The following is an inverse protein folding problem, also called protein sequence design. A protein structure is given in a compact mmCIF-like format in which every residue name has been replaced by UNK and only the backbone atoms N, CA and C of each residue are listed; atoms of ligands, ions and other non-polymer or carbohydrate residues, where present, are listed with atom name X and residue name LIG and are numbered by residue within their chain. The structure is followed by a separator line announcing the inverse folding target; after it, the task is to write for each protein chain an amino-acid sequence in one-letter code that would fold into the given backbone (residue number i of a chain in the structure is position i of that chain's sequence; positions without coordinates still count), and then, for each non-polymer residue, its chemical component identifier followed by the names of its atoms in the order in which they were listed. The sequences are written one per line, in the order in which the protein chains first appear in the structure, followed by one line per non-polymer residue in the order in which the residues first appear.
data_IF_517685295547
#
_entry.id   IF_517685295547
#
_cell.length_a   1.000
_cell.length_b   1.000
_cell.length_c   1.000
_cell.angle_alpha   90.00
_cell.angle_beta   90.00
_cell.angle_gamma   90.00
#
_symmetry.space_group_name_H-M   'P 1'
#
loop_
_entity.id
_entity.type
_entity.pdbx_description
1 polymer ?
#
# COMPACT_ATOMS: atom_id res chain seq x y z
N UNK A 1 -5.22 -3.98 35.88
CA UNK A 1 -3.48 -3.85 35.63
C UNK A 1 -3.90 -1.55 35.88
N UNK A 2 -3.36 -1.48 36.97
CA UNK A 2 -3.50 0.04 37.21
C UNK A 2 -2.86 0.86 36.42
N UNK A 3 -3.28 1.85 35.49
CA UNK A 3 -2.39 2.61 34.52
C UNK A 3 -2.29 3.90 35.56
N UNK A 4 -0.68 4.06 35.33
CA UNK A 4 -0.08 5.22 35.96
C UNK A 4 -0.27 6.39 34.80
N UNK A 5 -0.50 7.28 35.37
CA UNK A 5 -0.60 8.79 34.70
C UNK A 5 0.75 9.34 35.23
N UNK A 6 2.01 10.13 33.66
CA UNK A 6 3.28 10.89 34.02
C UNK A 6 3.13 11.29 34.91
N UNK A 7 4.01 10.95 36.49
CA UNK A 7 3.98 12.16 37.41
C UNK A 7 4.76 11.59 38.68
N UNK A 8 4.63 10.06 38.68
CA UNK A 8 5.09 9.37 40.32
C UNK A 8 6.02 7.98 39.77
N UNK A 9 7.41 8.68 40.97
CA UNK A 9 8.23 7.39 41.00
C UNK A 9 7.96 6.30 41.44
N UNK A 10 8.32 5.25 40.08
CA UNK A 10 8.26 3.66 40.30
C UNK A 10 8.77 3.00 41.25
N UNK A 11 8.54 2.18 42.00
CA UNK A 11 10.18 0.92 42.66
C UNK A 11 10.21 0.40 41.86
N UNK A 12 11.65 0.55 42.25
CA UNK A 12 12.55 -1.26 41.74
C UNK A 12 11.76 -2.19 41.74
N UNK A 13 11.68 -3.26 40.83
CA UNK A 13 11.44 -4.88 40.99
C UNK A 13 10.33 -5.21 39.77
N UNK A 14 10.18 -4.76 39.10
CA UNK A 14 9.29 -5.06 37.77
C UNK A 14 10.24 -5.64 36.50
N UNK A 15 10.52 -6.40 36.11
CA UNK A 15 10.94 -6.94 34.94
C UNK A 15 10.14 -5.87 33.75
N UNK A 16 11.19 -5.03 33.07
CA UNK A 16 11.11 -4.22 31.91
C UNK A 16 10.90 -5.05 30.93
N UNK A 17 9.82 -5.59 30.42
CA UNK A 17 9.72 -6.02 28.89
C UNK A 17 9.70 -4.73 27.51
N UNK A 18 10.76 -4.57 26.96
CA UNK A 18 10.45 -3.90 25.87
C UNK A 18 9.57 -3.91 25.30
N UNK A 19 8.19 -2.42 25.30
CA UNK A 19 7.07 -2.32 24.51
C UNK A 19 7.60 -2.52 23.05
N UNK A 20 6.75 -3.14 22.37
CA UNK A 20 6.76 -3.66 21.04
C UNK A 20 6.79 -2.28 20.23
N UNK A 21 7.42 -1.06 19.81
CA UNK A 21 7.59 0.02 19.07
C UNK A 21 6.98 0.14 18.36
N UNK A 22 5.53 1.15 18.88
CA UNK A 22 4.42 2.23 18.29
C UNK A 22 5.21 2.82 17.49
N UNK A 23 5.53 2.37 16.56
CA UNK A 23 5.68 3.54 15.41
C UNK A 23 4.11 4.20 15.50
N UNK A 24 4.23 5.53 15.96
CA UNK A 24 3.08 6.31 15.98
C UNK A 24 2.55 6.61 14.56
N UNK A 25 1.32 5.98 14.42
CA UNK A 25 0.60 5.70 12.99
C UNK A 25 0.64 7.47 12.70
N UNK A 26 1.23 8.02 12.10
CA UNK A 26 0.78 9.64 11.54
C UNK A 26 -1.26 9.80 11.40
N UNK A 27 -1.53 10.33 11.96
CA UNK A 27 -2.66 11.19 11.91
C UNK A 27 -3.49 11.16 10.67
N UNK A 28 -2.56 11.53 9.63
CA UNK A 28 -3.35 11.08 8.23
C UNK A 28 -3.10 10.33 7.41
N UNK A 29 -2.12 9.11 7.78
CA UNK A 29 -2.66 7.84 6.88
C UNK A 29 -3.74 7.41 7.10
N UNK A 30 -4.58 7.72 5.81
CA UNK A 30 -5.98 7.17 5.84
C UNK A 30 -6.26 5.92 5.33
N UNK A 31 -6.28 4.82 5.90
CA UNK A 31 -6.89 3.48 5.36
C UNK A 31 -7.75 3.88 4.38
N UNK A 32 -7.66 3.39 2.88
CA UNK A 32 -9.48 3.34 2.22
C UNK A 32 -9.35 1.99 1.52
N UNK A 33 -10.70 1.34 1.54
CA UNK A 33 -10.90 -0.22 1.27
C UNK A 33 -11.85 -0.05 0.13
N UNK A 34 -11.85 -0.85 -1.10
CA UNK A 34 -12.95 -1.20 -1.40
C UNK A 34 -13.12 -2.48 -1.66
N UNK A 35 -14.33 -3.31 -1.74
CA UNK A 35 -14.70 -4.17 -2.13
C UNK A 35 -14.93 -4.14 -3.97
N UNK A 36 -14.33 -5.46 -4.09
CA UNK A 36 -13.74 -5.42 -5.66
C UNK A 36 -14.04 -6.73 -5.93
N UNK A 37 -14.37 -6.85 -7.88
CA UNK A 37 -14.78 -8.17 -8.33
C UNK A 37 -13.74 -7.75 -9.41
N UNK A 38 -12.45 -8.39 -9.47
CA UNK A 38 -11.39 -8.38 -10.72
C UNK A 38 -11.74 -9.74 -11.57
N UNK A 39 -11.49 -9.24 -13.06
CA UNK A 39 -11.40 -9.85 -14.42
C UNK A 39 -10.27 -9.74 -15.05
N UNK A 40 -10.00 -10.87 -15.90
CA UNK A 40 -9.41 -10.08 -16.94
C UNK A 40 -10.32 -9.12 -17.72
N UNK A 41 -9.46 -7.97 -18.50
CA UNK A 41 -9.54 -6.39 -18.68
C UNK A 41 -10.37 -5.48 -17.90
N UNK A 42 -10.33 -6.11 -16.27
CA UNK A 42 -10.88 -4.71 -15.43
C UNK A 42 -9.46 -4.23 -15.23
N UNK A 43 -10.29 -2.74 -14.28
CA UNK A 43 -8.92 -1.89 -14.07
C UNK A 43 -9.04 -1.18 -12.90
N UNK A 44 -8.55 -0.88 -11.68
CA UNK A 44 -8.65 -0.33 -10.72
C UNK A 44 -7.46 1.19 -11.35
N UNK A 45 -8.17 2.53 -11.57
CA UNK A 45 -7.11 3.78 -11.44
C UNK A 45 -7.39 4.48 -10.06
N UNK A 46 -6.59 4.92 -9.78
CA UNK A 46 -6.35 5.91 -8.42
C UNK A 46 -5.79 7.16 -8.76
N UNK A 47 -6.86 8.37 -8.58
CA UNK A 47 -6.22 10.06 -8.64
C UNK A 47 -6.25 10.27 -7.19
N UNK A 48 -5.39 10.95 -6.70
CA UNK A 48 -4.51 11.25 -6.13
C UNK A 48 -3.44 12.47 -5.75
N UNK A 49 -3.13 12.74 -4.18
CA UNK A 49 -1.78 14.17 -4.24
C UNK A 49 -1.01 13.20 -3.09
N UNK A 50 0.26 13.61 -3.13
CA UNK A 50 0.89 13.06 -1.90
C UNK A 50 0.83 14.12 -1.45
N UNK A 51 0.28 13.66 0.14
CA UNK A 51 0.19 15.32 1.36
C UNK A 51 0.83 15.63 2.27
N UNK A 52 2.34 14.48 1.94
CA UNK A 52 3.58 15.26 2.14
C UNK A 52 4.52 15.61 1.28
N UNK A 53 5.91 16.41 1.58
CA UNK A 53 6.77 16.57 0.02
C UNK A 53 7.57 15.26 0.29
N UNK A 54 8.21 14.63 -1.11
CA UNK A 54 9.07 13.73 -1.49
C UNK A 54 10.29 13.77 -0.68
N UNK A 55 10.75 14.96 -0.17
CA UNK A 55 12.05 15.14 1.11
C UNK A 55 11.72 14.45 1.85
N UNK A 56 10.09 14.02 2.50
CA UNK A 56 10.28 13.44 3.94
C UNK A 56 10.02 12.44 3.47
N UNK A 57 10.50 11.28 2.79
CA UNK A 57 10.25 9.97 2.43
C UNK A 57 8.95 9.56 2.22
N UNK A 58 8.11 10.02 1.27
CA UNK A 58 6.49 10.13 1.13
C UNK A 58 5.76 8.55 0.65
N UNK A 59 5.11 8.13 1.10
CA UNK A 59 5.05 6.64 0.56
C UNK A 59 3.51 6.33 0.11
N UNK A 60 3.26 5.69 -0.74
CA UNK A 60 1.60 5.23 -0.98
C UNK A 60 1.95 3.63 -0.82
N UNK A 61 1.20 3.04 -0.76
CA UNK A 61 0.34 1.60 -0.73
C UNK A 61 -0.97 1.28 -1.49
N UNK A 62 -0.72 0.54 -2.01
CA UNK A 62 -1.84 -0.19 -2.62
C UNK A 62 -1.65 -2.01 -2.90
N UNK A 63 -2.65 -2.31 -2.20
CA UNK A 63 -2.65 -3.77 -1.73
C UNK A 63 -4.34 -4.02 -2.64
N UNK A 64 -3.96 -5.52 -3.07
CA UNK A 64 -5.02 -6.45 -4.07
C UNK A 64 -5.00 -7.81 -2.85
N UNK A 65 -6.14 -7.70 -2.20
CA UNK A 65 -6.39 -8.79 -0.75
C UNK A 65 -7.08 -10.12 -1.42
N UNK A 66 -7.09 -10.92 -1.25
CA UNK A 66 -7.85 -12.42 -1.67
C UNK A 66 -8.30 -12.92 -0.73
N UNK A 67 -8.69 -12.60 0.08
CA UNK A 67 -9.42 -12.66 1.97
C UNK A 67 -10.67 -11.66 2.33
N UNK A 68 -10.94 -11.74 3.57
CA UNK A 68 -11.59 -10.84 4.18
C UNK A 68 -11.13 -9.94 4.93
N UNK A 69 -9.56 -10.34 5.22
CA UNK A 69 -8.72 -8.99 6.18
C UNK A 69 -7.95 -8.87 5.54
N UNK A 70 -7.41 -8.00 6.42
CA UNK A 70 -5.68 -7.74 5.62
C UNK A 70 -4.23 -8.83 5.98
N UNK A 71 -5.27 -10.10 6.59
CA UNK A 71 -4.26 -10.99 7.11
C UNK A 71 -4.33 -11.99 6.05
N UNK A 72 -4.72 -11.32 5.08
CA UNK A 72 -5.01 -12.93 3.67
C UNK A 72 -4.09 -12.20 2.78
N UNK A 73 -3.80 -13.21 1.40
CA UNK A 73 -2.83 -13.56 0.41
C UNK A 73 -2.98 -12.04 -0.35
N UNK A 74 -2.12 -12.19 -1.03
CA UNK A 74 -1.58 -10.48 -1.52
C UNK A 74 -1.62 -10.51 -2.54
N UNK A 75 -2.52 -10.69 -3.93
CA UNK A 75 -2.02 -10.98 -5.27
C UNK A 75 -1.16 -10.22 -6.17
N UNK A 76 -1.24 -8.85 -5.40
CA UNK A 76 -0.43 -7.40 -5.85
C UNK A 76 -0.28 -6.58 -4.80
N UNK A 77 0.80 -6.81 -4.36
CA UNK A 77 1.47 -5.19 -3.32
C UNK A 77 2.60 -3.99 -4.51
N UNK A 78 1.68 -2.98 -4.08
CA UNK A 78 2.52 -1.79 -5.19
C UNK A 78 3.14 -0.85 -3.44
N UNK A 79 4.16 -0.56 -3.56
CA UNK A 79 4.45 0.43 -2.33
C UNK A 79 5.12 1.25 -3.15
N UNK A 80 5.28 2.40 -3.20
CA UNK A 80 5.98 3.70 -3.71
C UNK A 80 6.58 4.21 -2.94
N UNK A 81 7.67 4.83 -2.80
CA UNK A 81 8.46 5.89 -2.20
C UNK A 81 8.61 7.02 -3.40
N UNK A 82 7.66 7.52 -3.27
CA UNK A 82 7.55 8.63 -4.12
C UNK A 82 9.02 9.42 -4.58
N UNK A 83 9.81 9.65 -5.84
CA UNK A 83 11.22 9.78 -5.54
C UNK A 83 12.52 9.42 -5.78
N UNK A 84 12.21 8.23 -5.24
CA UNK A 84 13.13 7.26 -5.05
C UNK A 84 13.14 5.67 -5.52
N UNK A 85 12.06 5.17 -4.93
CA UNK A 85 12.15 3.40 -5.81
C UNK A 85 10.12 3.04 -5.41
N UNK A 86 9.96 2.23 -6.47
CA UNK A 86 8.82 1.94 -6.29
C UNK A 86 9.15 -0.26 -5.73
N UNK A 87 8.89 -0.38 -5.29
CA UNK A 87 8.67 -2.28 -4.55
C UNK A 87 7.48 -2.89 -4.99
N UNK A 88 7.25 -3.87 -5.31
CA UNK A 88 6.18 -4.56 -5.98
C UNK A 88 6.39 -6.04 -5.62
N UNK A 89 5.31 -7.03 -5.11
CA UNK A 89 5.71 -8.21 -4.69
C UNK A 89 4.13 -8.80 -4.58
N UNK A 90 4.20 -10.01 -3.67
CA UNK A 90 2.74 -10.81 -3.43
C UNK A 90 2.58 -11.55 -2.24
N UNK A 91 2.06 -11.48 -1.74
CA UNK A 91 1.99 -12.60 -0.65
C UNK A 91 0.83 -14.06 -0.98
N UNK A 92 1.71 -14.84 -0.79
CA UNK A 92 1.61 -16.15 -0.92
C UNK A 92 1.11 -17.17 0.52
N UNK A 93 0.25 -17.92 0.85
CA UNK A 93 0.26 -18.42 2.12
C UNK A 93 0.76 -17.41 3.48
N UNK A 94 0.74 -16.81 3.12
CA UNK A 94 0.78 -15.90 3.70
C UNK A 94 2.47 -15.55 4.69
N UNK A 95 3.36 -16.31 3.31
CA UNK A 95 4.71 -15.41 2.97
C UNK A 95 4.76 -14.60 2.00
N UNK A 96 5.62 -13.36 2.03
CA UNK A 96 6.46 -12.70 0.64
C UNK A 96 7.08 -13.06 -0.22
N UNK A 97 6.61 -13.07 -1.21
CA UNK A 97 7.39 -13.80 -2.25
C UNK A 97 8.65 -12.79 -2.74
N UNK A 98 9.11 -12.82 -3.46
CA UNK A 98 10.98 -11.75 -4.05
C UNK A 98 10.15 -10.66 -4.39
N UNK A 99 10.65 -9.70 -3.46
CA UNK A 99 10.19 -8.80 -4.38
C UNK A 99 10.88 -8.47 -5.57
N UNK A 100 10.37 -7.36 -6.54
CA UNK A 100 11.05 -6.79 -7.69
C UNK A 100 10.74 -5.14 -7.16
N UNK A 101 11.94 -4.44 -7.79
CA UNK A 101 12.18 -3.19 -7.41
C UNK A 101 12.05 -2.40 -8.50
N UNK A 102 11.50 -1.41 -8.69
CA UNK A 102 11.52 0.03 -10.01
C UNK A 102 12.20 1.28 -9.26
N UNK A 103 12.69 1.94 -10.01
CA UNK A 103 12.89 3.21 -10.13
C UNK A 103 12.45 4.24 -10.76
N UNK A 104 12.12 5.71 -10.77
CA UNK A 104 12.00 6.70 -11.96
C UNK A 104 10.46 6.41 -11.74
N UNK A 105 9.50 6.43 -10.58
CA UNK A 105 8.22 6.56 -11.12
C UNK A 105 7.80 7.92 -11.53
N UNK A 106 7.02 8.37 -12.43
CA UNK A 106 7.15 9.41 -13.37
C UNK A 106 6.04 10.31 -12.52
N UNK A 107 6.14 10.76 -10.89
CA UNK A 107 5.48 11.52 -10.37
C UNK A 107 6.21 12.37 -9.57
N UNK A 108 5.77 13.81 -9.71
CA UNK A 108 6.60 15.05 -9.31
C UNK A 108 6.15 15.53 -8.12
N UNK A 109 6.82 15.82 -7.21
CA UNK A 109 6.47 16.36 -6.14
C UNK A 109 5.78 17.62 -5.90
N UNK A 110 4.80 17.64 -5.02
CA UNK A 110 3.72 18.02 -5.25
C UNK A 110 2.14 18.27 -6.20
N UNK A 111 2.70 17.33 -7.31
CA UNK A 111 1.30 17.77 -8.24
C UNK A 111 0.31 15.95 -8.14
N UNK A 112 -0.58 16.33 -8.43
CA UNK A 112 -1.59 15.05 -8.45
C UNK A 112 -0.78 14.14 -9.80
N UNK A 113 -1.27 12.79 -8.99
CA UNK A 113 -0.76 11.79 -10.25
C UNK A 113 -2.14 10.74 -10.64
N UNK A 114 -2.04 9.66 -11.72
CA UNK A 114 -2.91 8.63 -11.84
C UNK A 114 -2.20 7.62 -11.93
N UNK A 115 -2.62 7.05 -10.77
CA UNK A 115 -1.99 5.41 -11.25
C UNK A 115 -3.11 4.90 -11.67
N UNK A 116 -2.86 4.02 -12.56
CA UNK A 116 -3.96 2.81 -13.52
C UNK A 116 -3.22 1.73 -13.48
N UNK A 117 -4.11 0.46 -12.89
CA UNK A 117 -3.94 -0.34 -12.63
C UNK A 117 -4.71 -2.01 -13.50
N UNK A 118 -3.69 -2.15 -14.61
CA UNK A 118 -5.00 -2.86 -15.77
C UNK A 118 -4.56 -4.55 -15.60
N UNK A 119 -6.11 -5.13 -15.23
CA UNK A 119 -5.73 -6.45 -14.99
C UNK A 119 -5.58 -7.29 -16.75
N UNK A 120 -4.79 -7.04 -17.22
CA UNK A 120 -4.45 -8.30 -18.31
C UNK A 120 -4.29 -9.74 -18.48
N UNK A 121 -4.25 -10.14 -19.69
CA UNK A 121 -4.49 -11.89 -19.62
C UNK A 121 -3.77 -12.52 -18.35
N UNK A 122 -2.17 -12.00 -18.63
CA UNK A 122 -1.37 -12.89 -17.43
C UNK A 122 -0.19 -12.07 -16.48
N UNK A 123 -0.75 -10.33 -16.46
CA UNK A 123 -0.01 -9.63 -15.95
C UNK A 123 -1.06 -8.32 -15.18
N UNK A 124 -0.61 -7.82 -14.13
CA UNK A 124 -1.28 -6.69 -14.03
C UNK A 124 -0.28 -5.20 -14.59
N UNK A 125 -0.62 -4.61 -15.47
CA UNK A 125 0.15 -3.48 -16.16
C UNK A 125 -0.02 -1.70 -15.28
N UNK A 126 0.81 -1.97 -14.70
CA UNK A 126 0.84 -0.35 -14.29
C UNK A 126 1.47 0.93 -14.92
N UNK A 127 0.39 1.50 -15.17
CA UNK A 127 0.69 2.88 -15.72
C UNK A 127 0.29 4.19 -14.88
N UNK A 128 1.60 5.50 -14.75
CA UNK A 128 1.41 6.30 -14.20
C UNK A 128 1.25 7.47 -14.82
N UNK A 129 0.18 8.28 -14.67
CA UNK A 129 0.08 9.75 -15.76
C UNK A 129 0.32 9.19 -16.71
N UNK A 130 -0.77 8.25 -17.21
CA UNK A 130 -0.59 7.90 -19.27
C UNK A 130 0.88 6.87 -19.42
N UNK A 131 1.89 6.63 -18.71
CA UNK A 131 2.91 6.12 -19.26
C UNK A 131 3.07 4.75 -18.05
N UNK A 132 3.21 3.67 -19.30
CA UNK A 132 3.32 2.80 -18.63
C UNK A 132 4.94 2.55 -17.74
N UNK A 133 4.50 2.08 -16.47
CA UNK A 133 5.59 1.84 -15.45
C UNK A 133 6.30 0.48 -15.12
N UNK A 134 5.04 -0.52 -15.03
CA UNK A 134 5.48 -1.54 -14.66
C UNK A 134 4.55 -2.73 -15.22
N UNK A 135 5.33 -4.07 -15.40
CA UNK A 135 4.17 -4.84 -15.41
C UNK A 135 4.74 -6.35 -14.81
N UNK A 136 3.64 -6.81 -13.58
CA UNK A 136 3.74 -8.07 -13.00
C UNK A 136 2.90 -9.17 -12.99
N UNK A 137 3.74 -10.51 -13.67
CA UNK A 137 3.23 -11.31 -14.30
C UNK A 137 2.19 -11.83 -13.06
N UNK A 138 0.78 -12.49 -13.22
CA UNK A 138 -0.08 -13.10 -12.30
C UNK A 138 0.46 -14.34 -11.64
N UNK A 139 0.56 -14.24 -10.20
CA UNK A 139 0.98 -15.15 -9.18
C UNK A 139 0.03 -15.87 -8.06
N UNK A 140 -1.47 -15.26 -8.32
CA UNK A 140 -2.33 -15.58 -8.07
C UNK A 140 -3.17 -15.22 -8.96
N UNK A 141 -4.84 -16.01 -9.45
CA UNK A 141 -5.74 -15.32 -10.24
C UNK A 141 -5.99 -14.06 -9.48
N UNK A 142 -6.53 -13.27 -10.74
CA UNK A 142 -6.84 -12.01 -10.35
C UNK A 142 -8.43 -12.10 -10.12
N UNK A 143 -9.36 -13.06 -10.42
CA UNK A 143 -10.32 -13.14 -9.76
C UNK A 143 -10.59 -13.55 -8.44
N UNK A 144 -9.79 -14.08 -7.35
CA UNK A 144 -9.59 -14.20 -6.10
C UNK A 144 -9.32 -13.34 -5.26
N UNK A 145 -9.01 -11.84 -5.81
CA UNK A 145 -8.78 -10.06 -5.13
C UNK A 145 -10.28 -10.40 -4.81
N UNK A 146 -10.96 -9.98 -3.73
CA UNK A 146 -11.77 -9.25 -2.97
C UNK A 146 -12.04 -8.06 -2.57
N UNK A 147 -10.76 -7.08 -2.04
CA UNK A 147 -11.19 -5.74 -2.07
C UNK A 147 -9.25 -5.50 -2.20
N UNK A 148 -9.58 -4.17 -2.72
CA UNK A 148 -8.55 -3.22 -3.12
C UNK A 148 -7.93 -2.09 -1.96
N UNK A 149 -6.98 -2.12 -1.48
CA UNK A 149 -6.72 -1.07 0.20
C UNK A 149 -5.38 -0.21 -0.44
N UNK A 150 -5.85 1.42 -0.02
CA UNK A 150 -4.62 2.25 -0.53
C UNK A 150 -4.77 2.43 0.98
N UNK A 151 -3.16 3.15 0.72
CA UNK A 151 -3.19 4.27 2.53
C UNK A 151 -1.36 4.63 2.11
N UNK A 152 -1.15 5.14 3.41
CA UNK A 152 0.00 6.20 3.55
C UNK A 152 -0.55 7.27 2.86
N UNK A 153 0.94 7.58 2.48
CA UNK A 153 1.04 9.08 2.75
C UNK A 153 0.26 10.08 1.26
N UNK A 154 -1.42 9.77 0.80
CA UNK A 154 -1.86 9.99 -0.19
C UNK A 154 -2.99 10.66 0.42
N UNK A 155 -3.10 12.09 -0.06
CA UNK A 155 -5.08 12.15 -0.09
C UNK A 155 -5.72 11.59 -1.45
N UNK A 156 -6.57 10.64 -1.62
CA UNK A 156 -7.20 10.26 -3.15
C UNK A 156 -8.69 11.24 -3.29
N UNK A 157 -8.60 12.09 -4.38
CA UNK A 157 -9.69 12.42 -5.61
C UNK A 157 -10.17 11.73 -5.84
N UNK A 158 -9.85 10.48 -6.58
CA UNK A 158 -11.17 9.26 -7.09
C UNK A 158 -10.45 7.99 -6.92
N UNK A 159 -11.32 6.78 -6.83
CA UNK A 159 -10.84 5.46 -7.09
C UNK A 159 -11.92 4.82 -7.99
N UNK A 160 -11.41 4.49 -8.65
CA UNK A 160 -12.63 3.96 -10.36
C UNK A 160 -11.81 2.31 -10.39
N UNK A 161 -13.25 1.69 -10.17
CA UNK A 161 -13.20 0.31 -11.00
C UNK A 161 -13.62 -0.25 -12.26
N UNK A 162 -13.04 -0.49 -13.57
CA UNK A 162 -13.89 -0.94 -14.39
C UNK A 162 -13.91 -2.27 -15.02
#
# INVERSE_FOLDING_TARGET
VTCCTPGNRCRRGAHTWPCPSSTLVSPWQVLYTWHVSLSIGSSVTIRGKPVISFSRNTEMQVDFHTGTDENSDVAFHFQAYFGISVKINNRQNGSWNCEEASSGMPCVDGQPFELHISVLQNEYQVTVNGQKYYSLAHRLPPQSVKFVQVWRDVSLSSVCVC
#
